data_IF_161236849495
#
_entry.id   IF_161236849495
#
_cell.length_a   1.000
_cell.length_b   1.000
_cell.length_c   1.000
_cell.angle_alpha   90.00
_cell.angle_beta   90.00
_cell.angle_gamma   90.00
#
_symmetry.space_group_name_H-M   'P 1'
#
loop_
_entity.id
_entity.type
_entity.pdbx_description
1 polymer ?
#
# COMPACT_ATOMS: atom_id res chain seq x y z
N UNK A 1 -0.77 -0.02 36.52
CA UNK A 1 -1.70 1.11 35.44
C UNK A 1 -3.44 0.60 34.74
N UNK A 2 -3.97 0.85 34.54
CA UNK A 2 -5.50 0.42 34.05
C UNK A 2 -5.00 0.25 32.87
N UNK A 3 -5.35 -1.06 32.36
CA UNK A 3 -5.14 -1.00 30.93
C UNK A 3 -6.39 0.40 30.02
N UNK A 4 -5.92 1.22 29.27
CA UNK A 4 -6.49 1.46 28.10
C UNK A 4 -7.88 1.22 27.66
N UNK A 5 -9.31 1.31 27.69
CA UNK A 5 -10.23 0.72 27.40
C UNK A 5 -9.92 0.42 25.64
N UNK A 6 -10.19 -1.01 25.68
CA UNK A 6 -10.33 -1.42 24.15
C UNK A 6 -11.62 -0.44 23.41
N UNK A 7 -11.76 -0.61 21.88
CA UNK A 7 -12.53 -0.02 21.28
C UNK A 7 -13.49 -0.73 20.74
N UNK A 8 -14.53 -0.32 21.71
CA UNK A 8 -16.39 -0.79 21.66
C UNK A 8 -16.62 -1.25 20.45
N UNK A 9 -16.18 -0.68 19.15
CA UNK A 9 -16.56 -0.80 17.80
C UNK A 9 -15.07 -0.83 17.15
N UNK A 10 -14.29 -2.46 16.64
CA UNK A 10 -13.28 -2.19 15.52
C UNK A 10 -13.55 -2.99 14.19
N UNK A 11 -13.42 -2.87 12.89
CA UNK A 11 -13.43 -4.24 12.17
C UNK A 11 -11.81 -5.06 12.58
N UNK A 12 -12.16 -6.64 12.28
CA UNK A 12 -11.05 -7.22 12.21
C UNK A 12 -10.43 -6.87 11.28
N UNK A 13 -8.85 -7.11 11.24
CA UNK A 13 -8.32 -6.72 10.10
C UNK A 13 -8.04 -8.26 9.23
N UNK A 14 -8.04 -8.29 7.82
CA UNK A 14 -7.56 -9.17 6.76
C UNK A 14 -6.75 -9.74 6.82
N UNK A 15 -6.22 -10.37 6.12
CA UNK A 15 -5.26 -11.03 5.97
C UNK A 15 -4.26 -10.70 4.32
N UNK A 16 -2.85 -9.57 4.81
CA UNK A 16 -2.12 -8.68 3.85
C UNK A 16 -3.05 -7.37 3.75
N UNK A 17 -3.54 -7.11 4.55
CA UNK A 17 -4.64 -6.08 4.55
C UNK A 17 -3.25 -4.62 5.30
N UNK A 18 -3.14 -3.67 4.53
CA UNK A 18 -2.08 -2.26 4.91
C UNK A 18 -2.75 -1.63 6.19
N UNK A 19 -1.54 -1.64 6.66
CA UNK A 19 -2.03 -0.72 8.43
C UNK A 19 -2.66 0.38 8.27
N UNK A 20 -2.40 1.01 7.00
CA UNK A 20 -3.09 2.44 6.82
C UNK A 20 -5.17 2.04 6.10
N UNK A 21 -5.07 1.22 5.48
CA UNK A 21 -6.28 0.72 5.17
C UNK A 21 -6.98 0.19 6.25
N UNK A 22 -6.57 -0.55 7.17
CA UNK A 22 -7.31 -1.08 8.60
C UNK A 22 -7.72 0.00 9.41
N UNK A 23 -6.81 1.01 9.51
CA UNK A 23 -7.00 2.33 10.52
C UNK A 23 -8.10 2.93 10.19
N UNK A 24 -7.83 3.47 8.25
CA UNK A 24 -8.98 4.15 7.49
C UNK A 24 -10.22 3.50 7.88
N UNK A 25 -10.58 2.00 7.67
CA UNK A 25 -11.94 1.33 7.86
C UNK A 25 -12.13 1.08 9.57
N UNK A 26 -11.51 1.41 11.03
CA UNK A 26 -11.70 1.58 12.07
C UNK A 26 -11.65 3.07 12.36
N UNK A 27 -11.71 4.18 11.58
CA UNK A 27 -11.53 5.32 11.61
C UNK A 27 -12.90 5.70 11.21
N UNK A 28 -13.25 4.81 9.92
CA UNK A 28 -14.89 4.88 9.49
C UNK A 28 -15.92 4.88 10.67
N UNK A 29 -15.52 3.98 11.62
CA UNK A 29 -17.06 3.51 12.39
C UNK A 29 -17.17 4.47 13.62
N UNK A 30 -16.04 5.37 13.31
CA UNK A 30 -16.56 6.52 14.43
C UNK A 30 -16.74 8.02 13.48
N UNK A 31 -16.58 7.58 12.28
CA UNK A 31 -16.39 8.98 11.44
C UNK A 31 -15.87 10.10 11.86
N UNK A 32 -14.53 9.32 11.92
CA UNK A 32 -13.54 10.33 11.95
C UNK A 32 -12.30 10.10 10.72
N UNK A 33 -11.28 10.90 10.42
CA UNK A 33 -10.51 10.60 9.53
C UNK A 33 -9.30 9.92 10.25
N UNK A 34 -8.42 9.01 9.64
CA UNK A 34 -7.25 8.41 10.25
C UNK A 34 -6.36 9.41 10.83
N UNK A 35 -6.14 10.83 10.61
CA UNK A 35 -5.15 11.60 11.14
C UNK A 35 -6.00 11.77 12.53
N UNK A 36 -7.31 11.81 12.83
CA UNK A 36 -7.70 12.52 14.08
C UNK A 36 -7.71 11.13 14.90
N UNK A 37 -7.81 9.79 14.07
CA UNK A 37 -8.21 8.97 15.37
C UNK A 37 -6.29 9.10 15.49
N UNK A 38 -5.66 9.12 15.10
CA UNK A 38 -3.89 9.08 15.37
C UNK A 38 -3.55 10.53 16.63
N UNK A 39 -4.21 11.39 16.19
CA UNK A 39 -3.75 12.50 17.01
C UNK A 39 -4.72 12.40 18.39
N UNK A 40 -5.73 12.36 18.59
CA UNK A 40 -6.75 12.35 19.54
C UNK A 40 -7.03 11.18 20.41
N UNK A 41 -7.11 9.64 19.95
CA UNK A 41 -6.95 9.10 19.99
C UNK A 41 -5.57 7.98 20.95
N UNK A 42 -4.68 7.94 20.03
CA UNK A 42 -3.52 7.31 20.19
C UNK A 42 -2.50 8.34 20.22
N UNK A 43 -2.58 9.37 20.45
CA UNK A 43 -1.43 10.72 21.26
C UNK A 43 -0.33 10.52 19.97
N UNK A 44 -0.39 10.33 18.54
CA UNK A 44 0.62 10.64 17.57
C UNK A 44 0.21 11.38 16.66
N UNK A 45 1.12 12.29 16.29
CA UNK A 45 0.82 13.17 15.00
C UNK A 45 0.92 12.28 13.94
N UNK A 46 0.37 13.20 12.62
CA UNK A 46 0.63 12.52 11.80
C UNK A 46 1.47 11.96 11.06
N UNK A 47 1.42 10.06 10.65
CA UNK A 47 2.75 9.39 10.24
C UNK A 47 2.55 9.58 8.91
N UNK A 48 3.38 10.03 8.40
CA UNK A 48 3.87 10.39 6.87
C UNK A 48 3.95 8.67 5.96
N UNK A 49 3.77 7.99 6.65
CA UNK A 49 3.98 6.52 6.32
C UNK A 49 3.45 5.30 7.14
N UNK A 50 2.53 4.73 7.42
CA UNK A 50 2.13 3.98 8.20
C UNK A 50 2.40 2.39 7.74
N UNK A 51 2.71 2.39 6.22
CA UNK A 51 2.89 0.88 5.90
C UNK A 51 4.41 0.68 5.74
N UNK A 52 5.19 1.92 5.80
CA UNK A 52 6.72 1.27 5.54
C UNK A 52 7.08 0.68 7.00
N UNK A 53 7.07 1.73 7.95
CA UNK A 53 7.63 1.57 9.50
C UNK A 53 6.86 2.19 10.37
N UNK A 54 5.83 1.89 11.07
CA UNK A 54 5.11 2.13 12.44
C UNK A 54 6.11 2.51 13.12
N UNK A 55 5.56 3.80 13.50
CA UNK A 55 6.51 3.37 15.37
C UNK A 55 6.38 2.59 16.17
N UNK A 56 7.09 1.66 17.18
CA UNK A 56 6.74 0.57 17.44
C UNK A 56 5.66 0.79 18.60
N UNK A 57 5.90 2.33 19.55
CA UNK A 57 4.98 2.65 20.07
C UNK A 57 3.36 2.64 19.82
N UNK A 58 3.54 3.23 18.54
CA UNK A 58 2.27 3.27 17.57
C UNK A 58 1.41 1.65 17.47
N UNK A 59 2.23 0.71 17.82
CA UNK A 59 1.47 -1.02 16.99
C UNK A 59 1.42 -1.06 18.41
N UNK A 60 2.12 -0.77 19.69
CA UNK A 60 1.72 -1.19 21.32
C UNK A 60 0.65 -0.61 21.82
N UNK A 61 0.37 0.71 21.39
CA UNK A 61 -1.00 1.39 21.45
C UNK A 61 -2.23 0.87 20.52
N UNK A 62 -2.09 0.50 19.42
CA UNK A 62 -2.71 -0.38 18.47
C UNK A 62 -3.26 -1.73 19.05
N UNK A 63 -1.84 -2.55 19.72
CA UNK A 63 -2.45 -3.71 20.03
C UNK A 63 -3.03 -3.40 21.34
N UNK A 64 -2.79 -2.58 22.47
CA UNK A 64 -3.93 -1.96 23.79
C UNK A 64 -5.47 -2.14 22.98
N UNK A 65 -5.66 -1.23 22.19
CA UNK A 65 -6.51 -0.65 21.94
C UNK A 65 -7.99 -1.42 21.16
N UNK A 66 -6.95 -2.14 20.70
CA UNK A 66 -7.67 -3.53 19.60
C UNK A 66 -7.55 -5.09 20.33
N UNK A 67 -6.83 -5.23 21.04
CA UNK A 67 -6.66 -6.66 21.62
C UNK A 67 -5.77 -7.66 20.71
N UNK A 68 -5.50 -6.84 19.40
CA UNK A 68 -4.62 -7.51 17.92
C UNK A 68 -3.30 -8.01 18.62
N UNK A 69 -2.58 -8.87 18.83
CA UNK A 69 -1.04 -9.09 19.23
C UNK A 69 -0.54 -8.67 17.93
N UNK A 70 0.54 -7.59 18.87
CA UNK A 70 1.52 -6.66 17.92
C UNK A 70 2.32 -7.30 16.68
N UNK A 71 2.78 -8.33 16.46
CA UNK A 71 3.32 -9.09 15.48
C UNK A 71 2.51 -9.27 14.46
N UNK A 72 1.08 -9.36 14.74
CA UNK A 72 -0.06 -9.28 13.40
C UNK A 72 -0.17 -8.04 13.29
N UNK A 73 0.09 -6.61 14.22
CA UNK A 73 0.04 -5.69 13.54
C UNK A 73 1.67 -4.98 12.90
N UNK A 74 2.23 -6.00 13.15
CA UNK A 74 4.21 -5.50 12.34
C UNK A 74 3.77 -6.28 11.09
N UNK A 75 2.80 -6.77 10.65
CA UNK A 75 3.20 -7.49 9.57
C UNK A 75 2.18 -7.12 8.48
N UNK A 76 1.18 -6.26 8.77
CA UNK A 76 0.14 -4.84 8.09
C UNK A 76 1.31 -3.84 7.80
N UNK A 77 2.48 -3.74 7.71
CA UNK A 77 3.49 -2.88 7.27
C UNK A 77 4.62 -3.59 6.90
N UNK A 78 5.74 -3.15 5.78
CA UNK A 78 6.73 -3.35 5.22
C UNK A 78 7.64 -3.89 6.35
N UNK A 79 7.56 -3.33 7.52
CA UNK A 79 8.64 -3.31 8.89
C UNK A 79 8.61 -4.86 9.56
N UNK A 80 7.20 -5.56 9.19
CA UNK A 80 7.00 -6.68 9.45
C UNK A 80 7.19 -8.11 8.43
N UNK A 81 7.30 -7.49 6.91
CA UNK A 81 7.86 -8.42 6.18
C UNK A 81 9.49 -8.32 5.61
N UNK A 82 10.40 -7.61 6.25
CA UNK A 82 11.38 -7.75 6.71
C UNK A 82 12.33 -9.14 7.82
N UNK A 83 12.94 -10.24 7.62
CA UNK A 83 14.23 -9.89 6.10
C UNK A 83 13.26 -11.17 5.11
N UNK A 84 11.84 -11.18 5.24
CA UNK A 84 11.75 -12.52 4.39
C UNK A 84 11.57 -11.45 2.61
N UNK A 85 10.68 -10.94 2.67
CA UNK A 85 10.44 -10.02 1.16
C UNK A 85 11.55 -8.93 1.31
N UNK A 86 12.00 -8.07 1.93
CA UNK A 86 12.65 -7.16 1.77
C UNK A 86 14.05 -7.59 2.78
N UNK A 87 15.17 -7.02 2.56
CA UNK A 87 16.06 -7.53 3.10
C UNK A 87 16.42 -6.26 4.26
N UNK A 88 15.98 -4.97 4.13
CA UNK A 88 16.61 -3.68 4.79
C UNK A 88 15.37 -2.79 4.22
N UNK A 89 14.73 -2.02 5.31
CA UNK A 89 14.74 -0.80 4.86
C UNK A 89 15.27 0.61 5.31
N UNK A 90 16.43 0.37 5.61
CA UNK A 90 17.63 1.16 5.74
C UNK A 90 17.95 1.51 4.21
N UNK A 91 18.01 2.89 4.24
CA UNK A 91 18.44 3.83 2.63
C UNK A 91 19.60 3.91 2.75
N UNK A 92 20.10 3.81 3.88
CA UNK A 92 21.72 4.96 4.09
C UNK A 92 22.56 3.41 3.49
N UNK A 93 22.39 2.34 3.46
CA UNK A 93 23.13 1.36 3.80
C UNK A 93 23.97 1.34 1.76
N UNK A 94 25.12 1.77 2.25
CA UNK A 94 26.40 1.94 0.71
C UNK A 94 26.36 0.91 -0.03
N UNK A 95 26.29 1.32 -1.42
CA UNK A 95 26.39 0.04 -2.71
C UNK A 95 25.20 -1.02 -2.69
N UNK A 96 24.13 -1.07 -1.99
CA UNK A 96 22.70 -1.32 -1.63
C UNK A 96 22.18 -1.95 -3.06
N UNK A 97 21.98 -0.70 -4.49
CA UNK A 97 21.75 -1.21 -5.65
C UNK A 97 22.74 -2.20 -6.01
N UNK A 98 23.96 -2.05 -6.46
CA UNK A 98 24.93 -2.75 -6.55
C UNK A 98 25.07 -4.18 -5.81
N UNK A 99 24.93 -4.29 -4.61
CA UNK A 99 24.94 -5.76 -3.79
C UNK A 99 23.38 -6.71 -4.03
N UNK A 100 22.33 -5.81 -4.40
CA UNK A 100 21.28 -6.13 -4.58
C UNK A 100 21.27 -6.60 -6.18
N UNK A 101 21.57 -6.11 -7.33
CA UNK A 101 21.86 -6.38 -8.53
C UNK A 101 22.84 -7.29 -9.25
N UNK A 102 23.79 -7.09 -8.13
CA UNK A 102 25.12 -7.90 -8.99
C UNK A 102 25.79 -8.38 -8.07
N UNK A 103 25.44 -8.87 -6.64
CA UNK A 103 26.15 -9.84 -5.78
C UNK A 103 26.18 -11.37 -6.86
N UNK A 104 24.96 -11.73 -7.12
CA UNK A 104 25.17 -13.10 -7.94
C UNK A 104 24.98 -12.89 -9.11
N UNK A 105 25.89 -11.59 -10.32
CA UNK A 105 26.36 -11.76 -11.32
C UNK A 105 27.45 -12.11 -11.73
N UNK A 106 26.91 -13.45 -12.69
CA UNK A 106 28.49 -14.63 -13.30
C UNK A 106 28.72 -13.70 -14.44
N UNK A 107 27.22 -12.97 -14.75
CA UNK A 107 28.33 -12.66 -16.56
C UNK A 107 28.82 -11.56 -16.67
N UNK A 108 28.46 -10.56 -15.44
CA UNK A 108 29.17 -9.05 -15.60
C UNK A 108 30.10 -8.93 -14.82
N UNK A 109 31.54 -9.11 -14.86
CA UNK A 109 32.79 -8.69 -13.86
C UNK A 109 32.21 -7.51 -13.26
N UNK A 110 33.22 -6.96 -12.04
CA UNK A 110 33.08 -5.75 -11.58
C UNK A 110 33.59 -4.50 -12.19
N UNK A 111 34.60 -4.85 -13.23
CA UNK A 111 35.29 -3.74 -13.57
C UNK A 111 34.93 -3.24 -14.82
N UNK A 112 33.75 -3.95 -15.25
CA UNK A 112 32.84 -3.71 -16.52
C UNK A 112 31.49 -3.47 -16.48
N UNK A 113 31.05 -3.52 -15.22
CA UNK A 113 29.94 -2.54 -14.43
C UNK A 113 29.98 -1.00 -14.68
N UNK A 114 28.99 -0.54 -15.19
CA UNK A 114 28.58 0.30 -15.30
C UNK A 114 27.54 1.05 -14.16
N UNK A 115 28.12 1.58 -13.05
CA UNK A 115 27.28 2.20 -11.78
C UNK A 115 26.81 2.71 -11.18
N UNK A 116 25.08 3.05 -11.10
CA UNK A 116 24.47 4.31 -11.07
C UNK A 116 24.44 4.68 -9.77
N UNK A 117 24.96 5.86 -8.81
CA UNK A 117 24.14 6.03 -7.74
C UNK A 117 22.81 6.31 -7.65
N UNK A 118 21.87 6.03 -6.77
CA UNK A 118 20.60 6.14 -6.55
C UNK A 118 20.78 6.25 -4.85
N UNK A 119 20.76 7.46 -4.40
CA UNK A 119 20.50 8.21 -2.56
C UNK A 119 18.77 7.54 -2.37
N UNK A 120 19.07 6.87 -1.25
CA UNK A 120 18.15 6.13 -0.43
C UNK A 120 17.33 5.29 -1.54
N UNK A 121 17.57 4.30 -2.01
CA UNK A 121 17.04 3.43 -2.89
C UNK A 121 17.20 1.99 -1.77
N UNK A 122 15.83 1.78 -1.96
CA UNK A 122 15.73 -0.13 -1.40
C UNK A 122 15.18 -0.78 -2.30
N UNK A 123 15.44 -2.07 -2.02
CA UNK A 123 14.82 -3.04 -3.27
C UNK A 123 13.17 -3.44 -3.23
N UNK A 124 12.84 -2.91 -4.04
CA UNK A 124 10.95 -3.12 -4.57
C UNK A 124 10.72 -2.47 -3.49
N UNK A 125 11.08 -1.44 -2.80
CA UNK A 125 9.91 -0.43 -2.09
C UNK A 125 10.12 0.78 -3.02
N UNK A 126 8.83 1.64 -3.45
CA UNK A 126 8.75 2.12 -4.57
C UNK A 126 9.21 4.34 -3.81
N UNK A 127 9.97 4.57 -4.56
CA UNK A 127 10.13 6.12 -4.17
C UNK A 127 8.80 7.21 -3.96
N UNK A 128 7.59 6.69 -4.52
CA UNK A 128 6.49 7.28 -4.34
C UNK A 128 5.45 6.53 -3.81
N UNK A 129 4.61 6.91 -2.75
CA UNK A 129 3.37 5.75 -2.98
C UNK A 129 2.71 5.00 -3.86
N UNK A 130 2.37 3.89 -3.72
CA UNK A 130 1.86 3.30 -5.09
C UNK A 130 0.02 3.12 -4.34
N UNK A 131 -1.06 3.76 -5.28
CA UNK A 131 -2.27 4.16 -5.02
C UNK A 131 -3.00 2.99 -5.56
N UNK A 132 -2.65 1.68 -5.73
CA UNK A 132 -3.86 0.83 -6.93
C UNK A 132 -4.44 0.13 -5.64
N UNK A 133 -5.84 -0.45 -6.33
CA UNK A 133 -6.67 -1.45 -5.64
C UNK A 133 -7.49 -2.11 -6.69
N UNK A 134 -7.94 -3.51 -6.22
CA UNK A 134 -8.94 -4.08 -6.98
C UNK A 134 -10.46 -3.19 -7.32
N UNK A 135 -10.68 -3.01 -8.11
CA UNK A 135 -11.76 -2.38 -8.01
C UNK A 135 -12.87 -3.41 -7.51
N UNK A 136 -13.23 -4.46 -7.74
CA UNK A 136 -14.10 -5.66 -7.06
C UNK A 136 -14.19 -5.33 -5.76
N UNK A 137 -12.75 -5.57 -5.23
CA UNK A 137 -12.45 -5.47 -3.86
C UNK A 137 -13.19 -4.36 -3.01
N UNK A 138 -12.79 -3.06 -3.50
CA UNK A 138 -13.47 -1.87 -3.14
C UNK A 138 -14.94 -1.78 -3.55
N UNK A 139 -15.79 -1.80 -3.82
CA UNK A 139 -17.02 -1.72 -4.36
C UNK A 139 -17.94 -2.67 -3.49
N UNK A 140 -16.82 -4.01 -3.03
CA UNK A 140 -17.84 -4.58 -1.84
C UNK A 140 -17.71 -4.26 -0.47
N UNK A 141 -19.07 -3.64 -0.17
CA UNK A 141 -19.21 -3.17 1.02
C UNK A 141 -18.56 -3.94 2.51
N UNK A 142 -18.69 -5.53 2.12
CA UNK A 142 -17.91 -6.57 2.84
C UNK A 142 -16.92 -7.04 2.92
N UNK A 143 -15.87 -6.16 1.45
CA UNK A 143 -14.41 -5.89 1.26
C UNK A 143 -13.55 -4.97 0.89
N UNK A 144 -13.65 -3.54 1.67
CA UNK A 144 -13.06 -2.45 1.10
C UNK A 144 -11.41 -2.43 1.59
N UNK A 145 -11.03 -3.28 1.70
CA UNK A 145 -9.68 -3.73 2.23
C UNK A 145 -8.86 -3.19 0.78
N UNK A 146 -7.70 -2.88 1.00
CA UNK A 146 -6.72 -2.69 -0.01
C UNK A 146 -5.03 -3.33 0.95
N UNK A 147 -4.81 -4.56 0.11
CA UNK A 147 -3.78 -5.53 0.37
C UNK A 147 -2.21 -4.72 0.54
N UNK A 148 -1.72 -4.24 1.59
CA UNK A 148 -0.24 -4.05 1.27
C UNK A 148 0.48 -4.41 0.01
N UNK A 149 0.21 -5.72 -0.67
CA UNK A 149 1.54 -6.06 -1.45
C UNK A 149 1.42 -5.38 -2.86
N UNK A 150 -0.11 -4.25 -2.66
CA UNK A 150 -0.58 -3.47 -3.79
C UNK A 150 0.25 -2.44 -3.90
N UNK A 151 0.65 -2.26 -2.82
CA UNK A 151 1.70 -0.85 -2.89
C UNK A 151 2.89 -1.24 -3.33
N UNK A 152 3.30 -2.64 -3.41
CA UNK A 152 4.38 -3.21 -4.05
C UNK A 152 4.43 -2.83 -5.81
N UNK A 153 5.59 -2.67 -6.14
CA UNK A 153 5.83 -2.83 -7.92
C UNK A 153 5.60 -4.24 -7.88
N UNK A 154 5.70 -5.22 -7.36
CA UNK A 154 5.68 -6.82 -7.96
C UNK A 154 4.53 -7.25 -7.69
N UNK A 155 3.52 -6.79 -7.43
CA UNK A 155 1.63 -7.07 -7.29
C UNK A 155 1.14 -6.20 -8.61
N UNK A 156 0.69 -6.62 -9.49
CA UNK A 156 0.12 -5.87 -10.57
C UNK A 156 -1.32 -6.39 -10.93
N UNK A 157 -1.97 -7.69 -10.01
CA UNK A 157 -3.68 -8.24 -10.37
C UNK A 157 -3.67 -8.40 -8.46
N UNK A 158 -5.19 -8.46 -8.45
CA UNK A 158 -6.19 -8.72 -7.16
C UNK A 158 -5.52 -10.39 -7.13
N UNK A 159 -5.15 -10.89 -6.57
CA UNK A 159 -4.94 -12.75 -5.96
C UNK A 159 -6.47 -12.90 -5.72
N UNK A 160 -7.30 -12.07 -5.54
CA UNK A 160 -8.62 -13.03 -5.04
C UNK A 160 -9.50 -13.33 -6.46
N UNK A 161 -9.29 -11.92 -8.02
CA UNK A 161 -10.39 -11.50 -8.29
C UNK A 161 -9.74 -11.55 -10.48
N UNK A 162 -8.18 -12.02 -9.78
CA UNK A 162 -7.44 -11.75 -10.95
C UNK A 162 -7.34 -10.78 -12.11
N UNK A 163 -8.45 -9.38 -11.55
CA UNK A 163 -8.36 -8.46 -12.48
C UNK A 163 -7.20 -7.62 -12.28
N UNK A 164 -6.53 -6.66 -13.54
CA UNK A 164 -5.60 -5.80 -12.87
C UNK A 164 -6.06 -4.75 -11.95
N UNK A 165 -4.88 -3.89 -11.52
CA UNK A 165 -5.15 -3.57 -10.11
C UNK A 165 -5.59 -1.78 -10.97
N UNK A 166 -6.37 -1.07 -10.51
CA UNK A 166 -6.61 0.62 -11.27
C UNK A 166 -6.17 1.30 -9.88
N UNK A 167 -5.62 2.45 -10.28
CA UNK A 167 -5.31 4.03 -9.69
C UNK A 167 -6.69 4.14 -8.71
N UNK A 168 -6.10 4.18 -7.69
CA UNK A 168 -7.48 4.64 -7.07
C UNK A 168 -7.37 6.18 -6.16
N UNK A 169 -8.40 7.40 -6.13
CA UNK A 169 -8.31 8.46 -5.09
C UNK A 169 -9.19 8.77 -4.21
N UNK A 170 -8.60 8.71 -2.94
CA UNK A 170 -9.34 9.37 -1.89
C UNK A 170 -9.19 7.71 -0.60
N UNK A 171 -10.24 8.20 -0.13
CA UNK A 171 -10.87 7.09 0.79
C UNK A 171 -11.74 6.27 0.33
N UNK A 172 -11.61 4.68 0.86
CA UNK A 172 -12.20 3.84 0.32
C UNK A 172 -14.14 3.93 1.04
N UNK A 173 -14.74 4.43 -0.09
CA UNK A 173 -16.48 4.61 0.03
C UNK A 173 -16.97 5.93 -0.10
N UNK A 174 -15.60 6.70 -0.93
CA UNK A 174 -16.11 8.20 -1.04
C UNK A 174 -15.23 8.13 -2.82
N UNK A 175 -15.85 7.13 -3.27
CA UNK A 175 -14.92 7.12 -4.89
C UNK A 175 -15.63 8.11 -5.89
N UNK A 176 -15.37 9.50 -6.17
CA UNK A 176 -15.95 10.15 -7.19
C UNK A 176 -14.99 9.21 -8.12
N UNK A 177 -15.56 7.92 -9.59
CA UNK A 177 -14.95 7.72 -10.40
C UNK A 177 -14.24 8.99 -11.71
N UNK A 178 -12.99 8.94 -11.52
CA UNK A 178 -12.22 10.04 -12.09
C UNK A 178 -12.24 9.22 -13.58
N UNK A 179 -12.97 8.90 -14.27
CA UNK A 179 -12.72 8.76 -16.00
C UNK A 179 -11.75 9.44 -16.74
N UNK A 180 -10.81 9.60 -16.00
CA UNK A 180 -8.93 10.06 -16.91
C UNK A 180 -8.24 9.01 -17.56
N UNK A 181 -9.02 8.36 -18.20
CA UNK A 181 -7.86 7.64 -19.18
C UNK A 181 -6.72 7.91 -19.40
N UNK A 182 -5.59 7.69 -18.75
CA UNK A 182 -4.62 8.74 -18.97
C UNK A 182 -4.30 8.03 -20.68
N UNK A 183 -4.92 7.34 -21.46
CA UNK A 183 -4.49 7.47 -23.07
C UNK A 183 -5.15 8.37 -23.97
N UNK A 184 -6.28 9.09 -23.47
CA UNK A 184 -7.35 9.80 -24.37
C UNK A 184 -6.35 11.17 -24.19
N UNK A 185 -5.40 11.39 -24.84
CA UNK A 185 -5.05 12.40 -24.99
C UNK A 185 -4.29 12.29 -26.99
N UNK A 186 -4.96 13.38 -27.59
CA UNK A 186 -4.68 13.01 -29.12
C UNK A 186 -5.53 12.23 -30.18
N UNK A 187 -6.93 12.80 -30.42
CA UNK A 187 -7.32 13.12 -31.80
C UNK A 187 -8.34 13.91 -31.95
N UNK A 188 -8.16 15.09 -32.20
CA UNK A 188 -9.43 16.02 -32.70
C UNK A 188 -9.87 15.41 -33.59
N UNK A 189 -11.57 15.19 -33.43
CA UNK A 189 -11.68 14.45 -34.98
C UNK A 189 -12.68 15.44 -35.72
N UNK A 190 -12.08 15.17 -36.89
CA UNK A 190 -13.73 15.51 -37.52
C UNK A 190 -14.12 14.01 -37.96
N UNK A 191 -15.35 13.78 -38.45
CA UNK A 191 -16.63 13.43 -38.96
C UNK A 191 -16.36 11.58 -39.68
N UNK A 192 -17.14 11.47 -39.68
CA UNK A 192 -17.55 9.76 -40.14
C UNK A 192 -18.01 8.47 -39.58
N UNK A 193 -19.40 8.50 -39.84
CA UNK A 193 -20.20 7.16 -39.84
C UNK A 193 -19.19 5.76 -39.78
N UNK A 194 -19.89 4.86 -38.84
CA UNK A 194 -19.96 3.49 -39.08
C UNK A 194 -19.65 2.48 -38.06
N UNK A 195 -21.00 1.55 -38.05
CA UNK A 195 -21.10 0.88 -36.58
C UNK A 195 -19.84 -0.27 -36.67
N UNK A 196 -19.64 -0.06 -35.14
CA UNK A 196 -18.62 -0.88 -34.50
C UNK A 196 -19.02 -1.81 -33.40
N UNK A 197 -19.84 -2.89 -33.33
CA UNK A 197 -19.70 -3.82 -32.24
C UNK A 197 -18.82 -4.36 -31.73
N UNK A 198 -18.47 -3.77 -30.10
CA UNK A 198 -17.65 -4.45 -29.58
C UNK A 198 -18.18 -5.44 -28.04
N UNK A 199 -17.71 -6.92 -28.14
CA UNK A 199 -18.22 -7.53 -27.29
C UNK A 199 -17.45 -7.05 -25.95
N UNK A 200 -17.80 -7.91 -25.30
CA UNK A 200 -17.76 -7.21 -23.05
C UNK A 200 -16.61 -7.71 -22.87
N UNK A 201 -15.40 -6.67 -22.32
CA UNK A 201 -14.56 -6.93 -21.81
C UNK A 201 -14.86 -7.87 -20.81
N UNK A 202 -14.33 -9.37 -19.82
CA UNK A 202 -14.04 -10.24 -19.07
C UNK A 202 -13.51 -9.12 -17.79
#
# INVERSE_FOLDING_TARGET
MKPAPRWPLHPAPREGEALSSWLNRVALCYHMEVSELLEHDLGHAQVDDLDTAPPLALLAMLSQRSGIEPDRLRCMSFAGWVPWLLDSLDDQIPDALETYAFQLSVLLPKLRRRTRSITSWRAWLPSQPIHRACPLCLNDPANQAVLLAWKLPLMLSCPLHGCWLESYWGVPGCQRRSNTDPWRRGKTDPLGDDGGFWPPRC
#
